data_IF_055074681418
#
_entry.id   IF_055074681418
#
_cell.length_a   1.000
_cell.length_b   1.000
_cell.length_c   1.000
_cell.angle_alpha   90.00
_cell.angle_beta   90.00
_cell.angle_gamma   90.00
#
_symmetry.space_group_name_H-M   'P 1'
#
loop_
_entity.id
_entity.type
_entity.pdbx_description
1 polymer ?
#
# COMPACT_ATOMS: atom_id res chain seq x y z
N UNK A 1 -25.45 28.72 -4.57
CA UNK A 1 -24.62 28.84 -4.07
C UNK A 1 -23.41 27.64 -5.48
N UNK A 2 -22.32 28.58 -5.77
CA UNK A 2 -21.52 28.01 -7.20
C UNK A 2 -20.39 27.52 -6.51
N UNK A 3 -20.33 26.63 -5.79
CA UNK A 3 -19.09 25.78 -5.42
C UNK A 3 -18.26 24.87 -6.68
N UNK A 4 -17.18 25.19 -7.03
CA UNK A 4 -16.39 24.44 -7.98
C UNK A 4 -16.00 22.88 -7.31
N UNK A 5 -16.57 22.08 -8.35
CA UNK A 5 -16.99 20.93 -7.96
C UNK A 5 -15.60 20.23 -8.26
N UNK A 6 -15.17 20.70 -9.77
CA UNK A 6 -14.13 20.34 -10.33
C UNK A 6 -13.25 21.07 -11.73
N UNK A 7 -12.02 21.34 -11.48
CA UNK A 7 -11.10 22.50 -12.26
C UNK A 7 -10.55 21.43 -13.18
N UNK A 8 -10.48 21.65 -14.42
CA UNK A 8 -9.47 20.71 -15.78
C UNK A 8 -9.21 21.82 -16.82
N UNK A 9 -8.13 21.32 -17.12
CA UNK A 9 -7.28 22.29 -17.76
C UNK A 9 -7.15 21.59 -18.83
N UNK A 10 -7.29 22.35 -20.28
CA UNK A 10 -6.70 21.62 -21.58
C UNK A 10 -5.69 22.16 -22.47
N UNK A 11 -5.28 21.89 -23.26
CA UNK A 11 -4.00 22.51 -23.63
C UNK A 11 -4.18 21.52 -25.47
N UNK A 12 -4.72 22.20 -26.63
CA UNK A 12 -4.62 21.79 -27.71
C UNK A 12 -5.63 20.35 -27.56
N UNK A 13 -6.92 20.72 -26.93
CA UNK A 13 -7.63 19.47 -27.17
C UNK A 13 -7.02 18.16 -26.38
N UNK A 14 -6.04 18.50 -26.01
CA UNK A 14 -5.53 17.36 -24.66
C UNK A 14 -5.59 17.42 -22.89
N UNK A 15 -5.90 16.93 -22.07
CA UNK A 15 -5.81 17.30 -20.57
C UNK A 15 -4.31 17.29 -20.21
N UNK A 16 -3.56 18.48 -20.08
CA UNK A 16 -2.26 18.78 -19.68
C UNK A 16 -2.40 19.14 -18.56
N UNK A 17 -1.54 18.87 -17.60
CA UNK A 17 -1.55 19.45 -16.39
C UNK A 17 -1.83 18.87 -15.30
N UNK A 18 -3.16 20.09 -14.36
CA UNK A 18 -3.91 19.39 -13.14
C UNK A 18 -5.02 19.23 -13.11
N UNK A 19 -5.78 18.19 -12.69
CA UNK A 19 -6.99 18.11 -12.30
C UNK A 19 -7.09 18.04 -10.77
N UNK A 20 -8.27 19.05 -10.22
CA UNK A 20 -8.51 19.39 -9.23
C UNK A 20 -9.95 19.07 -9.05
N UNK A 21 -10.61 18.32 -7.85
CA UNK A 21 -11.50 18.05 -7.64
C UNK A 21 -12.26 18.63 -5.98
N UNK A 22 -13.21 18.87 -5.84
CA UNK A 22 -13.07 19.48 -3.96
C UNK A 22 -14.76 18.76 -3.67
N UNK A 23 -15.22 18.55 -2.33
CA UNK A 23 -16.23 18.04 -1.69
C UNK A 23 -17.00 19.29 -1.89
N UNK A 24 -18.17 19.09 -1.32
CA UNK A 24 -19.06 20.08 -1.24
C UNK A 24 -18.93 20.90 -0.38
N UNK A 25 -18.54 20.61 1.14
CA UNK A 25 -17.93 21.62 1.85
C UNK A 25 -16.93 22.51 1.50
N UNK A 26 -16.08 22.54 0.18
CA UNK A 26 -15.00 23.03 -0.06
C UNK A 26 -13.73 22.70 -0.09
N UNK A 27 -13.68 21.75 0.79
CA UNK A 27 -12.54 20.74 1.07
C UNK A 27 -11.88 20.56 -0.12
N UNK A 28 -10.72 20.13 -0.35
CA UNK A 28 -9.83 19.26 -1.77
C UNK A 28 -10.44 17.85 -1.51
N UNK A 29 -10.87 16.84 -3.15
CA UNK A 29 -10.80 15.93 -2.71
C UNK A 29 -9.94 14.95 -3.69
N UNK A 30 -9.26 15.46 -4.57
CA UNK A 30 -8.09 15.29 -5.14
C UNK A 30 -6.84 16.03 -6.06
N UNK A 31 -6.50 16.04 -6.21
CA UNK A 31 -5.17 16.41 -7.02
C UNK A 31 -4.50 15.82 -7.70
N UNK A 32 -4.41 15.55 -9.53
CA UNK A 32 -3.65 15.05 -10.07
C UNK A 32 -2.93 15.77 -10.93
N UNK A 33 -1.82 15.01 -11.50
CA UNK A 33 -1.09 15.85 -12.88
C UNK A 33 -1.15 14.85 -13.95
N UNK A 34 -1.49 15.38 -15.19
CA UNK A 34 -1.25 14.61 -16.84
C UNK A 34 -0.53 15.45 -17.67
N UNK A 35 0.03 14.23 -17.83
CA UNK A 35 1.01 15.00 -19.45
C UNK A 35 0.25 14.23 -20.99
N UNK A 36 -0.49 15.20 -21.52
CA UNK A 36 -1.26 14.11 -23.02
C UNK A 36 -2.26 13.18 -22.56
N UNK A 37 -2.94 13.67 -21.23
CA UNK A 37 -3.95 12.59 -20.82
C UNK A 37 -3.74 11.53 -20.50
N UNK A 38 -1.94 11.09 -20.19
CA UNK A 38 -1.50 10.36 -19.00
C UNK A 38 -1.35 10.56 -17.72
N UNK A 39 -1.23 10.25 -16.30
CA UNK A 39 -1.50 10.58 -15.54
C UNK A 39 0.43 10.85 -15.10
N UNK A 40 0.87 11.43 -14.82
CA UNK A 40 2.68 12.19 -14.40
C UNK A 40 2.64 12.71 -13.96
N UNK A 41 3.68 12.65 -12.50
CA UNK A 41 3.97 13.35 -11.18
C UNK A 41 2.43 13.00 -10.00
N UNK A 42 2.93 13.84 -9.53
CA UNK A 42 1.71 13.51 -8.26
C UNK A 42 0.36 13.25 -8.03
N UNK A 43 -0.36 11.97 -7.61
CA UNK A 43 -1.48 12.47 -7.61
C UNK A 43 -1.79 12.43 -5.59
N UNK A 44 -2.76 13.29 -5.28
CA UNK A 44 -3.13 13.48 -3.63
C UNK A 44 -4.49 13.55 -3.89
N UNK A 45 -4.62 12.88 -2.96
CA UNK A 45 -6.28 12.46 -2.26
C UNK A 45 -6.60 13.12 -0.54
N UNK A 46 -7.63 13.66 -0.63
CA UNK A 46 -8.18 14.10 1.34
C UNK A 46 -9.17 13.21 1.49
N UNK A 47 -9.47 12.99 2.56
CA UNK A 47 -10.97 12.89 2.94
C UNK A 47 -11.73 14.42 2.75
N UNK A 48 -12.98 13.94 3.36
CA UNK A 48 -14.09 15.18 3.20
C UNK A 48 -13.70 16.01 4.38
N UNK A 49 -12.88 15.84 5.97
CA UNK A 49 -12.61 16.70 6.28
C UNK A 49 -10.83 17.23 6.42
N UNK A 50 -10.80 17.21 4.91
CA UNK A 50 -9.34 17.88 4.79
C UNK A 50 -8.35 16.90 4.49
N UNK A 51 -8.20 15.79 5.59
CA UNK A 51 -6.78 15.50 6.09
C UNK A 51 -6.53 14.78 4.84
N UNK A 52 -5.23 14.09 4.81
CA UNK A 52 -4.35 13.57 3.55
C UNK A 52 -5.29 12.28 4.07
N UNK A 53 -5.50 11.58 2.62
CA UNK A 53 -5.79 9.91 2.23
C UNK A 53 -4.93 9.41 1.32
N UNK A 54 -4.19 10.02 0.66
CA UNK A 54 -3.54 9.47 -0.01
C UNK A 54 -2.40 10.14 -1.15
N UNK A 55 -1.12 9.72 -1.31
CA UNK A 55 0.07 10.57 -2.10
C UNK A 55 0.41 9.60 -2.76
N UNK A 56 0.80 9.46 -4.05
CA UNK A 56 1.68 8.58 -4.68
C UNK A 56 2.14 9.29 -6.20
N UNK A 57 3.02 8.93 -6.63
CA UNK A 57 3.70 9.32 -7.83
C UNK A 57 3.35 8.36 -9.06
N UNK A 58 3.20 9.23 -10.08
CA UNK A 58 2.89 8.36 -11.72
C UNK A 58 3.80 9.09 -12.57
N UNK A 59 4.57 8.14 -13.55
CA UNK A 59 5.41 8.57 -14.56
C UNK A 59 4.64 7.30 -15.73
N UNK A 60 4.38 8.34 -16.69
CA UNK A 60 4.21 7.70 -17.75
C UNK A 60 2.88 7.05 -17.48
N UNK A 61 1.77 6.83 -17.16
CA UNK A 61 0.34 6.01 -16.54
C UNK A 61 0.93 5.68 -15.35
N UNK A 62 1.92 5.01 -15.07
CA UNK A 62 2.16 3.92 -13.92
C UNK A 62 2.28 4.65 -12.70
N UNK A 63 1.97 3.76 -11.48
CA UNK A 63 2.45 3.95 -10.23
C UNK A 63 4.30 3.70 -10.58
N UNK A 64 5.15 4.87 -10.04
CA UNK A 64 6.52 5.09 -9.63
C UNK A 64 7.45 6.10 -8.87
N UNK A 65 7.33 5.36 -7.89
CA UNK A 65 8.05 6.11 -6.08
C UNK A 65 7.20 5.45 -4.97
N UNK A 66 7.34 5.98 -4.15
CA UNK A 66 6.96 6.10 -3.00
C UNK A 66 5.25 6.86 -3.06
N UNK A 67 4.51 5.81 -2.01
CA UNK A 67 3.41 5.90 -1.63
C UNK A 67 2.59 5.81 -0.40
N UNK A 68 2.08 6.70 -0.07
CA UNK A 68 1.52 6.80 1.47
C UNK A 68 -0.05 7.29 1.51
N UNK A 69 -0.54 6.19 2.29
CA UNK A 69 -2.20 6.33 2.26
C UNK A 69 -2.40 6.32 3.65
N UNK A 70 -3.49 7.24 4.38
CA UNK A 70 -4.27 6.91 5.52
C UNK A 70 -5.29 6.93 5.84
N UNK A 71 -5.68 6.29 7.21
CA UNK A 71 -7.06 6.46 7.40
C UNK A 71 -7.15 7.77 7.69
N UNK A 72 -8.84 8.42 8.13
CA UNK A 72 -9.55 9.27 8.23
C UNK A 72 -9.27 9.86 9.72
N UNK A 73 -8.76 8.86 10.67
CA UNK A 73 -8.35 9.58 12.13
C UNK A 73 -6.95 9.79 12.07
N UNK A 74 -5.94 9.80 10.77
CA UNK A 74 -4.62 10.47 10.20
C UNK A 74 -3.56 9.21 10.73
N UNK A 75 -3.77 8.37 11.18
CA UNK A 75 -2.82 7.23 11.14
C UNK A 75 -2.39 6.22 9.94
N UNK A 76 -1.28 6.47 9.87
CA UNK A 76 -0.94 5.69 8.76
C UNK A 76 -1.66 4.22 8.19
N UNK A 77 -1.98 3.93 7.03
CA UNK A 77 -2.52 3.00 6.28
C UNK A 77 -1.55 1.88 5.67
N UNK A 78 -1.28 2.72 4.80
CA UNK A 78 -0.08 2.31 4.10
C UNK A 78 1.06 2.92 3.40
N UNK A 79 1.90 1.97 3.57
CA UNK A 79 3.34 2.25 2.99
C UNK A 79 3.95 1.79 1.70
N UNK A 80 4.72 2.32 0.70
CA UNK A 80 5.20 1.39 0.02
C UNK A 80 5.88 2.16 -1.24
N UNK A 81 6.48 1.33 -2.32
CA UNK A 81 7.31 1.49 -3.42
C UNK A 81 6.59 0.92 -4.37
N UNK A 82 6.59 1.34 -6.02
CA UNK A 82 6.51 1.09 -7.08
C UNK A 82 7.66 1.43 -7.70
N UNK A 83 7.75 0.92 -8.84
CA UNK A 83 8.54 0.86 -9.92
C UNK A 83 7.97 0.79 -11.33
N UNK A 84 7.57 1.34 -12.14
CA UNK A 84 6.94 0.49 -13.63
C UNK A 84 5.74 0.42 -13.39
N UNK A 85 5.02 0.67 -12.53
CA UNK A 85 3.75 -0.01 -11.88
C UNK A 85 3.86 -1.67 -11.28
N UNK A 86 5.44 -2.23 -10.82
CA UNK A 86 5.31 -3.30 -9.39
C UNK A 86 5.91 -2.91 -8.49
N UNK A 87 5.36 -3.36 -7.71
CA UNK A 87 5.96 -3.35 -6.07
C UNK A 87 6.92 -3.87 -5.79
N UNK A 88 8.17 -2.91 -5.29
CA UNK A 88 9.61 -3.77 -4.94
C UNK A 88 9.50 -2.66 -3.32
N UNK A 89 10.39 -3.36 -3.12
CA UNK A 89 10.88 -3.00 -1.21
C UNK A 89 10.10 -3.28 -0.67
N UNK A 90 10.14 -2.48 0.92
CA UNK A 90 8.98 -3.14 2.16
C UNK A 90 7.60 -2.71 1.51
N UNK A 91 6.58 -3.07 2.03
CA UNK A 91 5.37 -2.72 1.51
C UNK A 91 4.88 -3.30 3.41
N UNK A 92 4.34 -1.54 4.06
CA UNK A 92 3.96 -1.16 4.73
C UNK A 92 2.54 -1.46 5.35
N UNK A 93 1.42 -2.10 5.78
CA UNK A 93 0.15 -2.01 6.24
C UNK A 93 0.19 -1.58 8.09
N UNK A 94 -0.89 -0.59 8.16
CA UNK A 94 -1.42 -0.45 9.75
C UNK A 94 -3.13 -0.86 9.93
N UNK A 95 -2.85 -1.16 11.36
CA UNK A 95 -4.61 -1.44 11.39
C UNK A 95 -4.90 0.65 11.87
N UNK A 96 -6.27 0.97 11.90
CA UNK A 96 -6.75 2.06 12.08
C UNK A 96 -6.13 2.64 13.64
N UNK A 97 -5.87 1.70 14.57
CA UNK A 97 -5.20 1.97 15.84
C UNK A 97 -3.47 2.64 15.63
N UNK A 98 -2.92 2.58 14.94
CA UNK A 98 -1.79 3.03 14.39
C UNK A 98 -0.70 1.51 14.46
N UNK A 99 -1.27 0.26 15.15
CA UNK A 99 -0.43 -1.09 15.06
C UNK A 99 0.18 -1.24 13.46
N UNK A 100 1.02 -2.03 13.48
CA UNK A 100 1.30 -2.55 12.53
C UNK A 100 0.45 -3.62 12.37
N UNK A 101 0.11 -3.69 10.65
CA UNK A 101 -0.47 -5.22 10.16
C UNK A 101 0.11 -6.34 8.99
N UNK A 102 0.64 -5.65 8.75
CA UNK A 102 1.74 -6.45 7.67
C UNK A 102 2.96 -5.59 7.12
N UNK A 103 4.24 -6.14 7.47
CA UNK A 103 5.33 -5.92 6.78
C UNK A 103 5.88 -6.94 5.90
N UNK A 104 6.28 -6.58 4.77
CA UNK A 104 7.10 -7.73 3.87
C UNK A 104 8.00 -6.92 2.40
N UNK A 105 8.62 -7.79 2.31
CA UNK A 105 9.37 -7.14 0.75
C UNK A 105 8.63 -7.67 -0.29
N UNK A 106 9.15 -6.66 -1.77
CA UNK A 106 8.67 -6.74 -2.80
C UNK A 106 9.56 -6.97 -4.10
N UNK A 107 9.91 -7.61 -4.40
CA UNK A 107 10.85 -7.70 -6.14
C UNK A 107 10.18 -7.50 -7.07
N UNK A 108 10.32 -6.80 -8.14
CA UNK A 108 9.66 -6.91 -9.30
C UNK A 108 7.82 -7.48 -9.23
N UNK A 109 7.64 -7.11 -8.22
CA UNK A 109 5.51 -7.16 -8.04
C UNK A 109 5.62 -8.10 -6.82
N UNK A 110 6.58 -9.19 -7.39
CA UNK A 110 6.11 -10.44 -6.07
C UNK A 110 6.93 -10.40 -4.85
N UNK A 111 6.08 -11.10 -4.07
CA UNK A 111 6.66 -11.43 -2.62
C UNK A 111 8.04 -11.77 -2.65
N UNK A 112 8.83 -11.05 -1.99
CA UNK A 112 10.26 -11.75 -2.11
C UNK A 112 11.06 -11.27 -0.57
N UNK A 113 11.29 -12.32 -0.28
CA UNK A 113 11.88 -12.01 1.11
C UNK A 113 11.48 -12.14 2.61
N UNK A 114 11.32 -11.40 3.60
CA UNK A 114 10.70 -11.51 4.64
C UNK A 114 9.29 -10.83 5.38
N UNK A 115 8.45 -11.50 5.13
CA UNK A 115 7.14 -11.38 5.62
C UNK A 115 6.73 -11.40 7.40
N UNK A 116 6.24 -10.47 7.55
CA UNK A 116 5.67 -10.49 9.21
C UNK A 116 3.69 -9.83 9.46
N UNK A 117 3.13 -10.33 10.35
CA UNK A 117 2.04 -9.86 10.28
C UNK A 117 0.91 -9.76 11.93
N UNK A 118 0.76 -8.98 12.22
CA UNK A 118 0.22 -8.35 13.39
C UNK A 118 -1.21 -8.79 13.63
N UNK A 119 -1.09 -8.89 14.89
CA UNK A 119 -3.06 -8.78 15.45
C UNK A 119 -3.25 -7.34 15.16
N UNK A 120 -4.10 -7.01 16.13
CA UNK A 120 -4.44 -5.28 15.82
C UNK A 120 -4.37 -5.00 17.43
N UNK A 121 -4.33 -6.12 18.49
CA UNK A 121 -3.47 -5.61 19.87
C UNK A 121 -1.62 -5.06 19.62
N UNK A 122 -1.32 -5.46 18.76
CA UNK A 122 0.44 -5.15 18.40
C UNK A 122 1.19 -6.63 18.23
N UNK A 123 0.43 -7.39 19.07
CA UNK A 123 1.20 -8.89 19.10
C UNK A 123 1.72 -9.72 17.95
N UNK A 124 2.88 -9.94 17.16
CA UNK A 124 2.62 -11.09 16.03
C UNK A 124 1.71 -11.95 15.71
N UNK A 125 1.53 -12.19 14.39
CA UNK A 125 0.14 -13.33 14.08
C UNK A 125 1.16 -14.13 13.61
N UNK A 126 1.86 -13.90 12.57
CA UNK A 126 3.11 -15.03 11.65
C UNK A 126 4.05 -13.94 11.14
N UNK A 127 5.55 -15.31 10.95
CA UNK A 127 6.35 -14.46 10.31
C UNK A 127 6.89 -15.76 9.81
N UNK A 128 7.89 -15.23 8.49
CA UNK A 128 8.09 -16.12 7.59
C UNK A 128 8.94 -15.51 6.66
N UNK A 129 8.93 -16.16 5.25
CA UNK A 129 9.44 -15.45 4.34
C UNK A 129 8.76 -16.04 3.04
N UNK A 130 8.69 -15.31 1.77
CA UNK A 130 8.60 -15.67 0.42
C UNK A 130 9.33 -15.59 -0.52
N UNK A 131 9.80 -16.52 -1.72
CA UNK A 131 10.21 -16.48 -2.84
C UNK A 131 9.37 -16.03 -3.89
N UNK A 132 9.32 -14.98 -4.98
CA UNK A 132 8.40 -15.24 -5.96
C UNK A 132 6.63 -15.47 -5.84
N UNK A 133 6.12 -15.10 -4.57
CA UNK A 133 5.09 -15.03 -3.56
C UNK A 133 4.48 -16.63 -3.08
N UNK A 134 5.60 -17.50 -3.18
CA UNK A 134 5.35 -18.77 -2.45
C UNK A 134 6.21 -18.62 -1.31
N UNK A 135 5.67 -19.13 0.23
CA UNK A 135 6.34 -19.63 1.21
C UNK A 135 7.70 -20.87 1.34
N UNK A 136 8.74 -20.07 1.44
CA UNK A 136 9.35 -21.05 2.06
C UNK A 136 9.93 -20.79 3.35
N UNK A 137 11.01 -21.49 3.53
CA UNK A 137 11.73 -21.62 4.78
C UNK A 137 10.83 -21.96 6.10
N UNK A 138 11.05 -21.46 7.49
CA UNK A 138 10.42 -21.42 8.46
C UNK A 138 9.31 -20.59 8.92
N UNK A 139 8.01 -20.99 9.46
CA UNK A 139 6.79 -20.23 9.62
C UNK A 139 6.46 -20.39 10.78
N UNK A 140 6.44 -18.84 11.60
CA UNK A 140 5.78 -18.97 13.01
C UNK A 140 4.88 -19.04 13.18
N UNK A 141 3.73 -19.13 13.50
CA UNK A 141 2.34 -18.70 13.89
C UNK A 141 2.22 -18.21 15.67
N UNK A 142 1.56 -17.51 16.09
CA UNK A 142 1.44 -16.84 17.43
C UNK A 142 0.06 -16.63 18.27
N UNK A 143 -0.44 -17.02 19.31
CA UNK A 143 -1.61 -16.60 19.64
C UNK A 143 -1.53 -15.21 19.92
N UNK A 144 -2.66 -14.33 20.13
CA UNK A 144 -2.84 -13.18 20.71
C UNK A 144 -2.19 -12.60 21.60
N UNK A 145 -1.67 -14.01 22.62
CA UNK A 145 -0.78 -13.45 23.75
C UNK A 145 0.37 -13.72 23.42
N UNK A 146 0.96 -13.55 22.31
CA UNK A 146 2.03 -13.95 22.45
C UNK A 146 2.81 -15.06 22.34
N UNK A 147 2.22 -16.08 22.36
CA UNK A 147 2.61 -17.48 22.81
C UNK A 147 2.77 -18.31 21.84
N UNK A 148 4.15 -19.09 21.13
CA UNK A 148 3.80 -19.69 19.87
C UNK A 148 2.83 -21.04 19.57
N UNK A 149 2.04 -20.66 18.66
CA UNK A 149 0.86 -21.21 18.32
C UNK A 149 1.33 -22.76 17.51
N UNK A 150 2.48 -22.52 16.63
CA UNK A 150 2.93 -23.89 15.71
C UNK A 150 3.31 -22.98 14.90
N UNK A 151 4.80 -24.18 15.00
CA UNK A 151 5.57 -23.79 13.26
C UNK A 151 5.85 -24.64 12.09
N UNK A 152 6.03 -24.33 10.90
CA UNK A 152 5.53 -24.69 9.96
C UNK A 152 7.16 -24.75 8.83
N UNK A 153 7.00 -25.83 8.00
CA UNK A 153 8.73 -25.64 6.85
C UNK A 153 8.09 -25.47 5.76
N UNK A 154 8.09 -24.87 5.05
CA UNK A 154 7.75 -24.44 3.54
C UNK A 154 8.81 -24.90 2.49
N UNK A 155 9.21 -25.60 1.56
CA UNK A 155 9.22 -25.88 0.22
C UNK A 155 8.63 -25.43 -1.08
N UNK A 156 9.65 -24.30 -1.33
CA UNK A 156 8.53 -24.29 -3.03
C UNK A 156 6.91 -23.96 -2.96
N UNK A 157 6.37 -23.28 -1.66
CA UNK A 157 4.76 -23.09 -1.44
C UNK A 157 4.25 -24.54 -1.18
N UNK A 158 4.90 -25.43 -0.94
CA UNK A 158 4.51 -26.52 -0.20
C UNK A 158 4.81 -26.64 1.17
N UNK A 159 3.84 -27.23 2.01
CA UNK A 159 4.03 -27.35 3.57
C UNK A 159 5.05 -28.91 3.24
N UNK A 160 6.61 -28.70 4.37
CA UNK A 160 7.32 -29.64 4.24
C UNK A 160 6.96 -30.24 6.07
N UNK A 161 6.55 -31.51 5.63
CA UNK A 161 6.08 -32.55 7.01
C UNK A 161 7.63 -33.20 6.74
N UNK A 162 8.49 -33.04 7.39
CA UNK A 162 9.76 -34.01 7.80
C UNK A 162 9.08 -35.71 8.32
N UNK A 163 9.83 -36.33 6.87
CA UNK A 163 9.76 -37.57 7.21
C UNK A 163 9.62 -38.20 8.14
N UNK A 164 8.89 -39.02 8.91
CA UNK A 164 8.98 -39.44 10.51
C UNK A 164 10.27 -40.52 10.62
N UNK A 165 11.17 -40.24 11.30
CA UNK A 165 12.11 -41.35 12.08
C UNK A 165 11.46 -42.77 12.73
#
# INVERSE_FOLDING_TARGET
NGNVNAKYQYVNGSFDQKRQEWYYNGNKKIEINYIQNVPNGPRLKWYDNGQMKLEEVYKDGLLNGNGIAWYKNGNKKHDYSYNKGQRINIWTAWWSNGNKRIEGNYKEGLKNGAFAFWYKNGQKEKEGACDGDELIGNWTYYNEDGTIQKEERYKDGILFEPEGY
#
